data_IF_091522939475
#
_entry.id   IF_091522939475
#
_cell.length_a   1.000
_cell.length_b   1.000
_cell.length_c   1.000
_cell.angle_alpha   90.00
_cell.angle_beta   90.00
_cell.angle_gamma   90.00
#
_symmetry.space_group_name_H-M   'P 1'
#
loop_
_entity.id
_entity.type
_entity.pdbx_description
1 polymer ?
#
# COMPACT_ATOMS: atom_id res chain seq x y z
N UNK A 1 -16.81 -34.31 -15.70
CA UNK A 1 -17.15 -33.01 -14.63
C UNK A 1 -16.34 -32.40 -14.15
N UNK A 2 -15.86 -31.10 -14.72
CA UNK A 2 -15.12 -30.32 -13.26
C UNK A 2 -15.36 -28.85 -14.44
N UNK A 3 -16.36 -27.77 -14.14
CA UNK A 3 -16.14 -26.90 -14.50
C UNK A 3 -15.36 -26.24 -13.67
N UNK A 4 -14.33 -25.58 -14.15
CA UNK A 4 -13.71 -24.41 -14.08
C UNK A 4 -13.78 -23.35 -14.14
N UNK A 5 -14.17 -22.75 -13.28
CA UNK A 5 -15.07 -21.57 -12.76
C UNK A 5 -14.67 -20.37 -13.92
N UNK A 6 -14.69 -20.03 -15.39
CA UNK A 6 -14.08 -19.08 -16.03
C UNK A 6 -15.21 -18.12 -15.41
N UNK A 7 -14.28 -17.07 -14.36
CA UNK A 7 -15.11 -15.98 -13.86
C UNK A 7 -14.78 -15.01 -14.91
N UNK A 8 -15.10 -14.32 -16.34
CA UNK A 8 -14.94 -13.60 -17.04
C UNK A 8 -15.43 -12.19 -16.49
N UNK A 9 -14.85 -11.62 -15.67
CA UNK A 9 -14.52 -10.21 -15.45
C UNK A 9 -14.56 -9.33 -16.13
N UNK A 10 -15.95 -9.26 -16.88
CA UNK A 10 -16.14 -8.31 -18.44
C UNK A 10 -16.45 -6.66 -17.28
N UNK A 11 -15.65 -6.50 -16.08
CA UNK A 11 -16.21 -5.50 -15.32
C UNK A 11 -15.26 -4.92 -14.25
N UNK A 12 -14.62 -3.83 -14.85
CA UNK A 12 -13.81 -3.14 -13.57
C UNK A 12 -14.07 -3.27 -12.05
N UNK A 13 -12.81 -4.15 -11.26
CA UNK A 13 -13.20 -4.77 -10.14
C UNK A 13 -13.48 -2.86 -9.30
N UNK A 14 -14.66 -3.33 -8.51
CA UNK A 14 -15.90 -2.51 -8.05
C UNK A 14 -16.01 -3.01 -6.10
N UNK A 15 -15.87 -1.99 -5.27
CA UNK A 15 -16.27 -2.54 -4.19
C UNK A 15 -15.07 -3.38 -3.38
N UNK A 16 -15.40 -4.06 -2.15
CA UNK A 16 -14.13 -4.81 -1.31
C UNK A 16 -13.22 -5.78 -2.08
N UNK A 17 -12.27 -5.79 -2.09
CA UNK A 17 -11.97 -7.46 -2.15
C UNK A 17 -10.80 -7.68 -2.21
N UNK A 18 -9.61 -8.47 -2.68
CA UNK A 18 -8.21 -8.81 -2.51
C UNK A 18 -7.49 -8.62 -4.09
N UNK A 19 -6.48 -8.10 -3.95
CA UNK A 19 -5.36 -8.10 -5.42
C UNK A 19 -4.42 -8.86 -4.23
N UNK A 20 -3.69 -10.12 -5.25
CA UNK A 20 -2.10 -10.30 -5.05
C UNK A 20 -1.64 -10.51 -6.16
N UNK A 21 -0.45 -9.32 -6.18
CA UNK A 21 0.16 -9.45 -7.37
C UNK A 21 1.45 -10.55 -7.46
N UNK A 22 2.02 -10.63 -8.72
CA UNK A 22 2.80 -11.88 -8.75
C UNK A 22 4.24 -12.00 -8.34
N UNK A 23 4.83 -10.60 -7.68
CA UNK A 23 5.72 -10.20 -7.15
C UNK A 23 5.32 -10.75 -5.57
N UNK A 24 3.69 -10.86 -5.26
CA UNK A 24 3.77 -11.38 -3.89
C UNK A 24 3.00 -10.33 -2.85
N UNK A 25 3.25 -8.63 -3.16
CA UNK A 25 2.53 -7.91 -2.75
C UNK A 25 0.95 -8.09 -2.75
N UNK A 26 0.00 -7.92 -1.94
CA UNK A 26 -1.19 -8.32 -1.58
C UNK A 26 -1.64 -7.05 -1.00
N UNK A 27 -2.91 -6.61 -1.91
CA UNK A 27 -4.00 -5.36 -1.74
C UNK A 27 -5.38 -5.76 -1.13
N UNK A 28 -5.53 -5.42 0.25
CA UNK A 28 -7.48 -5.55 0.84
C UNK A 28 -7.35 -4.32 0.79
N UNK A 29 -9.04 -4.07 0.39
CA UNK A 29 -9.67 -3.12 0.44
C UNK A 29 -10.52 -2.85 -0.67
N UNK A 30 -10.80 -1.22 -0.65
CA UNK A 30 -11.82 -1.06 -1.77
C UNK A 30 -11.22 -0.84 -2.92
N UNK A 31 -11.63 -0.90 -4.04
CA UNK A 31 -11.63 -1.10 -5.65
C UNK A 31 -12.74 -0.15 -6.01
N UNK A 32 -12.07 0.89 -7.27
CA UNK A 32 -13.26 1.82 -8.29
C UNK A 32 -12.79 1.38 -9.41
N UNK A 33 -12.92 0.89 -10.53
CA UNK A 33 -12.62 1.13 -11.80
C UNK A 33 -11.52 0.27 -11.83
N UNK A 34 -11.58 -1.11 -10.93
CA UNK A 34 -10.07 -1.44 -11.11
C UNK A 34 -9.14 -1.01 -10.48
N UNK A 35 -9.05 0.17 -9.58
CA UNK A 35 -7.61 1.10 -9.26
C UNK A 35 -8.24 0.59 -7.31
N UNK A 36 -7.06 0.18 -6.61
CA UNK A 36 -7.18 1.31 -5.00
C UNK A 36 -8.01 2.39 -5.14
N UNK A 37 -8.72 2.36 -4.52
CA UNK A 37 -9.74 3.53 -3.75
C UNK A 37 -10.36 3.42 -2.68
N UNK A 38 -10.32 4.53 -1.78
CA UNK A 38 -10.81 4.31 -0.17
C UNK A 38 -9.78 3.70 0.27
N UNK A 39 -10.76 3.25 1.81
CA UNK A 39 -9.54 2.10 2.72
C UNK A 39 -9.32 0.96 2.26
N UNK A 40 -7.78 0.80 2.43
CA UNK A 40 -6.99 -0.36 2.09
C UNK A 40 -5.76 -0.70 2.85
N UNK A 41 -5.44 -1.77 2.99
CA UNK A 41 -4.29 -2.64 3.90
C UNK A 41 -3.40 -2.96 2.36
N UNK A 42 -2.19 -3.00 2.60
CA UNK A 42 -0.81 -3.62 0.99
C UNK A 42 0.23 -3.59 2.00
N UNK A 43 0.41 -5.16 1.80
CA UNK A 43 1.27 -6.12 2.40
C UNK A 43 2.19 -6.31 1.03
N UNK A 44 3.71 -5.82 1.96
CA UNK A 44 5.04 -6.02 0.46
C UNK A 44 5.47 -7.29 0.95
N UNK A 45 6.20 -8.14 0.25
CA UNK A 45 7.09 -9.29 0.21
C UNK A 45 8.01 -9.33 1.29
N UNK A 46 8.26 -8.55 1.49
CA UNK A 46 9.29 -7.88 3.05
C UNK A 46 8.36 -7.91 3.92
N UNK A 47 7.30 -8.09 4.09
CA UNK A 47 6.88 -7.99 5.37
C UNK A 47 6.21 -6.41 5.69
N UNK A 48 7.00 -5.56 4.71
CA UNK A 48 6.39 -3.63 5.05
C UNK A 48 4.56 -4.61 4.88
N UNK A 49 4.13 -2.95 5.47
CA UNK A 49 2.37 -2.88 5.04
C UNK A 49 2.09 -1.35 4.83
N UNK A 50 1.01 -1.20 4.37
CA UNK A 50 0.20 0.21 4.32
C UNK A 50 -1.40 0.29 4.86
N UNK A 51 -1.39 1.06 5.41
CA UNK A 51 -2.53 0.81 6.09
C UNK A 51 -3.32 2.27 5.82
N UNK A 52 -4.03 2.74 5.34
CA UNK A 52 -5.17 4.25 5.23
C UNK A 52 -5.80 4.10 4.07
N UNK A 53 -5.63 5.52 3.63
CA UNK A 53 -6.35 6.11 2.15
C UNK A 53 -5.61 5.64 0.63
N UNK A 54 -6.40 5.64 0.08
CA UNK A 54 -6.31 5.24 -1.29
C UNK A 54 -6.87 6.01 -2.69
N UNK A 55 -6.20 6.70 -3.37
CA UNK A 55 -7.25 7.35 -4.71
C UNK A 55 -6.72 6.97 -5.57
N UNK A 56 -7.42 6.21 -6.79
CA UNK A 56 -6.49 6.29 -8.15
C UNK A 56 -5.82 4.83 -7.91
N UNK A 57 -5.67 4.34 -6.93
CA UNK A 57 -3.82 3.20 -6.76
C UNK A 57 -3.02 3.99 -6.06
N UNK A 58 -3.33 5.15 -5.35
CA UNK A 58 -2.15 6.06 -4.74
C UNK A 58 -2.51 6.53 -3.15
N UNK A 59 -1.53 5.58 -2.31
CA UNK A 59 -1.96 6.36 -0.98
C UNK A 59 -1.93 8.19 -1.32
N UNK A 60 -3.32 8.54 -0.11
CA UNK A 60 -3.82 9.52 -0.10
C UNK A 60 -4.48 9.72 1.49
N UNK A 61 -4.21 10.89 1.93
CA UNK A 61 -4.55 11.78 3.16
C UNK A 61 -4.19 10.39 4.47
N UNK A 62 -4.94 10.78 5.68
CA UNK A 62 -3.62 9.78 6.54
C UNK A 62 -3.52 8.05 6.42
N UNK A 63 -2.59 7.76 6.80
CA UNK A 63 -2.11 6.68 6.73
C UNK A 63 -0.73 5.79 7.73
N UNK A 64 -0.80 4.54 7.84
CA UNK A 64 0.32 4.24 8.78
C UNK A 64 1.35 3.01 7.67
N UNK A 65 2.23 3.90 7.32
CA UNK A 65 3.49 2.77 6.97
C UNK A 65 4.14 1.60 8.12
N UNK A 66 4.26 0.60 8.68
CA UNK A 66 4.78 -0.29 9.11
C UNK A 66 5.99 -0.94 8.11
N UNK A 67 7.32 -0.86 8.63
CA UNK A 67 7.98 -1.32 7.61
C UNK A 67 8.62 -2.73 7.80
N UNK A 68 8.92 -3.48 7.37
CA UNK A 68 8.95 -5.09 7.62
C UNK A 68 10.16 -5.66 9.22
N UNK A 69 10.51 -4.33 9.68
CA UNK A 69 11.56 -4.35 10.94
C UNK A 69 10.15 -3.93 12.35
N UNK A 70 9.48 -3.43 12.23
CA UNK A 70 8.66 -2.53 12.82
C UNK A 70 7.95 -1.69 13.63
N UNK A 71 9.07 -0.39 12.36
CA UNK A 71 9.10 0.62 12.49
C UNK A 71 7.94 1.24 11.57
N UNK A 72 7.28 2.35 12.27
CA UNK A 72 6.04 2.61 11.78
C UNK A 72 6.59 3.96 11.62
N UNK A 73 5.59 4.94 10.94
CA UNK A 73 5.45 5.94 10.19
C UNK A 73 3.82 6.53 10.19
N UNK A 74 3.11 7.17 10.94
CA UNK A 74 2.27 7.75 11.05
C UNK A 74 1.91 9.17 10.19
N UNK A 75 1.16 9.23 9.35
CA UNK A 75 1.36 10.97 8.85
C UNK A 75 0.44 10.86 7.40
N UNK A 76 0.73 11.72 7.11
CA UNK A 76 -0.40 12.21 5.60
C UNK A 76 0.61 11.56 4.55
N UNK A 77 -0.53 11.60 3.53
CA UNK A 77 -0.27 11.20 2.19
C UNK A 77 -0.35 11.55 1.24
N UNK A 78 -0.13 11.98 -0.10
CA UNK A 78 -0.43 12.72 -1.32
C UNK A 78 0.13 12.57 -2.66
N UNK A 79 -0.84 12.03 -3.18
CA UNK A 79 -0.05 11.19 -4.31
C UNK A 79 0.77 9.84 -4.21
N UNK A 80 0.83 9.62 -3.83
CA UNK A 80 1.80 8.29 -3.07
C UNK A 80 2.84 8.73 -2.13
N UNK A 81 3.23 10.18 -2.33
CA UNK A 81 4.09 10.53 -1.33
C UNK A 81 3.81 11.07 -0.02
N UNK A 82 5.10 11.09 1.03
CA UNK A 82 4.63 11.99 2.40
C UNK A 82 4.49 13.34 1.98
N UNK A 83 3.50 13.76 2.72
CA UNK A 83 2.49 15.01 2.30
C UNK A 83 2.47 15.78 3.56
N UNK A 84 3.34 16.06 4.61
CA UNK A 84 3.11 17.02 5.98
C UNK A 84 3.75 16.34 6.79
N UNK A 85 3.66 16.77 7.87
CA UNK A 85 4.24 16.20 9.45
C UNK A 85 3.34 14.54 9.60
N UNK A 86 4.51 13.80 9.99
CA UNK A 86 4.25 12.28 10.48
C UNK A 86 5.00 12.08 11.97
N UNK A 87 4.68 11.34 12.41
CA UNK A 87 5.40 10.76 13.81
C UNK A 87 6.04 9.64 13.49
N UNK A 88 7.07 8.89 13.64
CA UNK A 88 7.94 7.51 13.54
C UNK A 88 7.72 6.86 15.24
N UNK A 89 7.27 6.07 15.00
CA UNK A 89 7.39 5.04 16.68
C UNK A 89 8.54 3.99 15.76
N UNK A 90 8.95 3.95 17.16
CA UNK A 90 10.25 3.00 17.10
C UNK A 90 9.36 1.81 17.38
N UNK A 91 10.71 0.37 17.20
CA UNK A 91 10.47 -0.76 17.00
C UNK A 91 10.10 -0.58 18.93
N UNK A 92 9.48 -1.26 19.23
CA UNK A 92 8.89 -1.75 21.34
C UNK A 92 10.53 -2.19 21.25
N UNK A 93 11.50 -1.02 21.88
CA UNK A 93 12.32 -1.31 22.72
C UNK A 93 14.00 -0.93 22.04
N UNK A 94 13.49 0.18 20.84
CA UNK A 94 14.41 0.61 20.13
C UNK A 94 14.27 2.44 20.45
N UNK A 95 15.54 2.97 21.07
CA UNK A 95 15.90 4.27 21.67
C UNK A 95 16.05 5.07 19.98
N UNK A 96 15.38 6.53 19.91
CA UNK A 96 15.19 7.32 18.70
C UNK A 96 17.18 7.12 18.86
N UNK A 97 17.42 7.28 19.24
CA UNK A 97 19.20 8.25 19.30
C UNK A 97 19.57 6.75 18.06
N UNK A 98 19.30 5.69 18.39
CA UNK A 98 20.05 4.68 17.30
C UNK A 98 19.64 4.71 15.64
N UNK A 99 18.24 5.76 15.18
CA UNK A 99 17.69 5.41 13.86
C UNK A 99 18.22 6.94 13.47
N UNK A 100 18.54 6.65 12.31
CA UNK A 100 18.68 7.48 10.91
C UNK A 100 17.16 7.90 10.34
N UNK A 101 17.05 8.70 11.04
CA UNK A 101 15.55 9.26 10.81
C UNK A 101 15.31 9.65 9.23
N UNK A 102 15.96 9.58 8.76
CA UNK A 102 16.10 9.73 7.06
C UNK A 102 15.61 8.21 6.25
N UNK A 103 16.27 7.25 7.10
CA UNK A 103 15.60 5.74 6.38
C UNK A 103 14.74 5.18 6.01
N UNK A 104 13.80 6.01 6.84
CA UNK A 104 12.08 5.34 7.01
C UNK A 104 11.14 6.44 5.73
N UNK A 105 11.51 7.44 6.16
CA UNK A 105 10.87 8.72 4.94
C UNK A 105 11.33 8.17 3.76
N UNK A 106 12.65 7.76 3.25
CA UNK A 106 13.27 7.01 2.08
C UNK A 106 12.34 6.07 1.65
N UNK A 107 12.38 5.02 2.84
CA UNK A 107 11.41 3.73 1.99
C UNK A 107 9.51 3.74 1.99
N UNK A 108 9.31 4.74 2.97
CA UNK A 108 7.95 5.45 2.78
C UNK A 108 7.55 6.01 0.95
N UNK A 109 8.10 7.16 0.74
CA UNK A 109 8.63 7.57 -0.11
C UNK A 109 8.62 6.29 -1.47
N UNK A 110 9.65 5.37 -1.29
CA UNK A 110 9.81 4.61 -2.50
C UNK A 110 8.60 3.81 -2.60
N UNK A 111 7.71 3.26 -1.58
CA UNK A 111 6.52 3.18 -1.85
C UNK A 111 5.68 3.48 -2.94
N UNK A 112 5.64 4.94 -2.77
CA UNK A 112 4.68 6.05 -3.92
C UNK A 112 5.09 4.96 -5.09
N UNK A 113 6.12 5.18 -5.32
CA UNK A 113 6.68 4.97 -7.40
C UNK A 113 6.68 3.48 -7.13
N UNK A 114 6.64 2.72 -6.44
CA UNK A 114 6.35 1.08 -6.97
C UNK A 114 4.36 0.88 -6.85
N UNK A 115 3.64 1.80 -6.66
CA UNK A 115 2.19 1.48 -6.29
C UNK A 115 2.18 2.44 -7.80
N UNK A 116 2.91 3.19 -8.03
CA UNK A 116 2.82 3.84 -9.72
C UNK A 116 2.79 2.64 -10.55
N UNK A 117 3.76 2.06 -10.54
CA UNK A 117 4.14 0.76 -11.19
C UNK A 117 3.20 -0.29 -11.61
N UNK A 118 2.54 -0.45 -10.40
CA UNK A 118 1.76 -1.59 -10.21
C UNK A 118 -0.25 -1.21 -10.72
N UNK A 119 0.23 -0.06 -10.52
CA UNK A 119 -1.34 0.69 -10.90
C UNK A 119 -2.00 0.66 -12.21
N UNK A 120 -0.27 1.06 -12.93
CA UNK A 120 -0.36 0.63 -14.57
C UNK A 120 -0.47 -0.68 -15.16
N UNK A 121 -0.45 -1.61 -14.29
CA UNK A 121 -0.73 -3.07 -14.68
C UNK A 121 -2.21 -3.50 -14.43
N UNK A 122 -2.58 -2.99 -13.92
CA UNK A 122 -4.47 -3.50 -13.32
C UNK A 122 -5.14 -2.74 -14.44
N UNK A 123 -4.41 -1.77 -14.99
CA UNK A 123 -5.56 -0.54 -16.25
C UNK A 123 -4.70 -1.67 -17.56
N UNK A 124 -4.40 -2.40 -17.69
CA UNK A 124 -3.65 -3.47 -19.06
C UNK A 124 -4.69 -4.52 -19.32
N UNK A 125 -5.50 -5.18 -18.83
CA UNK A 125 -6.17 -6.44 -18.90
C UNK A 125 -7.63 -6.43 -18.74
#
# INVERSE_FOLDING_TARGET
MSELLRSGWTGLRHGLGQLTFSDGTCYTGQFENGLFNGCGTLVFPDGSRYEGDFVQGKFQGAGVFTRFDGMTFEGEFKSGCVDGNGKTSPLDGLSLRQLRVNSLLDAAMRVGDAMRAKTNLVRLK
#
